data_IF_109666499742
#
_entry.id   IF_109666499742
#
_cell.length_a   1.000
_cell.length_b   1.000
_cell.length_c   1.000
_cell.angle_alpha   90.00
_cell.angle_beta   90.00
_cell.angle_gamma   90.00
#
_symmetry.space_group_name_H-M   'P 1'
#
loop_
_entity.id
_entity.type
_entity.pdbx_description
1 polymer ?
#
# COMPACT_ATOMS: atom_id res chain seq x y z
N UNK A 1 -4.00 16.26 6.23
CA UNK A 1 -3.45 16.13 5.35
C UNK A 1 -4.58 15.62 4.31
N UNK A 2 -4.91 14.29 4.52
CA UNK A 2 -5.80 13.48 4.32
C UNK A 2 -7.38 14.09 3.59
N UNK A 3 -8.02 15.65 4.36
CA UNK A 3 -8.92 16.61 4.14
C UNK A 3 -8.45 17.23 2.71
N UNK A 4 -7.13 17.61 3.06
CA UNK A 4 -7.09 18.36 1.44
C UNK A 4 -7.18 17.83 0.63
N UNK A 5 -6.09 16.45 0.72
CA UNK A 5 -6.27 15.57 -0.70
C UNK A 5 -7.72 15.35 -1.20
N UNK A 6 -8.30 14.67 -0.29
CA UNK A 6 -9.75 14.39 -0.69
C UNK A 6 -10.66 15.78 -0.99
N UNK A 7 -10.82 16.93 -0.66
CA UNK A 7 -11.14 18.20 -1.18
C UNK A 7 -10.61 18.52 -2.78
N UNK A 8 -9.32 18.41 -2.41
CA UNK A 8 -8.54 18.86 -4.00
C UNK A 8 -9.47 17.84 -5.22
N UNK A 9 -9.51 16.77 -4.76
CA UNK A 9 -9.75 15.59 -5.77
C UNK A 9 -11.11 15.71 -6.01
N UNK A 10 -11.59 16.05 -5.13
CA UNK A 10 -13.65 16.22 -5.16
C UNK A 10 -14.10 17.30 -5.95
N UNK A 11 -12.82 18.28 -6.65
CA UNK A 11 -13.26 19.41 -7.51
C UNK A 11 -13.58 18.60 -8.56
N UNK A 12 -13.19 17.76 -9.11
CA UNK A 12 -13.68 16.64 -10.17
C UNK A 12 -15.06 15.97 -9.91
N UNK A 13 -15.62 16.41 -8.82
CA UNK A 13 -17.10 14.97 -8.34
C UNK A 13 -16.97 14.95 -7.66
N UNK A 14 -18.23 14.33 -6.56
CA UNK A 14 -18.16 13.66 -5.46
C UNK A 14 -17.80 12.56 -5.81
N UNK A 15 -17.33 11.83 -4.74
CA UNK A 15 -16.90 10.07 -4.74
C UNK A 15 -17.84 9.37 -4.97
N UNK A 16 -18.02 8.11 -5.47
CA UNK A 16 -18.95 7.47 -6.01
C UNK A 16 -20.37 7.92 -7.28
N UNK A 17 -20.18 9.57 -7.42
CA UNK A 17 -20.75 10.13 -8.90
C UNK A 17 -19.97 9.89 -9.98
N UNK A 18 -19.40 11.49 -10.19
CA UNK A 18 -18.73 11.69 -11.46
C UNK A 18 -17.36 11.34 -11.40
N UNK A 19 -16.65 11.20 -10.04
CA UNK A 19 -15.61 10.92 -9.82
C UNK A 19 -14.91 10.11 -10.04
N UNK A 20 -13.47 9.62 -10.70
CA UNK A 20 -13.39 8.32 -11.42
C UNK A 20 -12.47 7.51 -9.88
N UNK A 21 -12.19 7.99 -9.08
CA UNK A 21 -11.66 7.40 -7.87
C UNK A 21 -12.55 6.71 -7.26
N UNK A 22 -11.81 5.58 -7.07
CA UNK A 22 -12.55 4.15 -6.33
C UNK A 22 -11.90 3.29 -5.77
N UNK A 23 -10.66 3.82 -5.89
CA UNK A 23 -9.58 3.22 -4.10
C UNK A 23 -8.23 4.56 -4.17
N UNK A 24 -8.04 4.11 -2.85
CA UNK A 24 -7.01 4.70 -2.40
C UNK A 24 -5.89 4.43 -1.29
N UNK A 25 -4.53 4.80 -1.89
CA UNK A 25 -3.93 3.58 -0.77
C UNK A 25 -3.34 4.57 0.40
N UNK A 26 -4.27 4.60 1.70
CA UNK A 26 -3.89 5.17 2.92
C UNK A 26 -2.81 5.90 3.05
N UNK A 27 -1.72 4.69 3.25
CA UNK A 27 -0.67 4.49 4.38
C UNK A 27 0.21 3.49 3.03
N UNK A 28 1.84 3.69 2.84
CA UNK A 28 2.50 3.48 1.86
C UNK A 28 3.26 3.08 2.49
N UNK A 29 4.24 1.88 2.47
CA UNK A 29 5.29 1.68 2.10
C UNK A 29 5.86 1.82 4.30
N UNK A 30 4.81 1.86 5.01
CA UNK A 30 5.20 1.57 6.35
C UNK A 30 6.06 0.12 7.03
N UNK A 31 6.30 -0.40 6.06
CA UNK A 31 6.57 -1.76 7.25
C UNK A 31 8.30 -1.50 6.88
N UNK A 32 9.16 -2.13 7.57
CA UNK A 32 10.46 -1.48 7.28
C UNK A 32 10.98 -3.37 7.01
N UNK A 33 12.46 -2.85 5.84
CA UNK A 33 12.52 -3.94 5.14
C UNK A 33 13.08 -4.77 6.45
N UNK A 34 13.95 -4.39 7.94
CA UNK A 34 14.82 -5.21 7.97
C UNK A 34 13.73 -5.62 9.63
N UNK A 35 14.32 -6.94 9.97
CA UNK A 35 13.48 -6.87 11.27
C UNK A 35 13.70 -6.13 12.54
N UNK A 36 14.47 -5.42 12.24
CA UNK A 36 15.41 -4.33 13.26
C UNK A 36 14.63 -3.80 14.47
N UNK A 37 13.18 -3.62 14.02
CA UNK A 37 12.06 -3.54 15.28
C UNK A 37 11.05 -4.73 15.35
N UNK A 38 10.44 -4.64 16.86
CA UNK A 38 9.52 -5.71 17.18
C UNK A 38 8.05 -5.57 16.22
N UNK A 39 7.90 -4.18 16.33
CA UNK A 39 6.80 -4.10 16.08
C UNK A 39 6.20 -4.25 14.12
N UNK A 40 7.90 -3.95 13.37
CA UNK A 40 7.78 -4.27 12.37
C UNK A 40 7.99 -2.96 11.47
N UNK A 41 7.64 -1.68 11.67
CA UNK A 41 7.05 -0.84 11.23
C UNK A 41 8.70 0.23 11.10
N UNK A 42 8.54 1.20 9.82
CA UNK A 42 9.56 2.30 9.57
C UNK A 42 9.43 3.57 10.51
N UNK A 43 10.73 3.98 10.99
CA UNK A 43 10.22 5.26 11.94
C UNK A 43 10.23 6.44 11.20
N UNK A 44 9.06 6.42 10.43
CA UNK A 44 8.77 8.17 9.62
C UNK A 44 8.55 8.80 10.98
N UNK A 45 8.39 9.93 10.11
CA UNK A 45 8.40 11.16 11.27
C UNK A 45 6.95 11.06 11.90
N UNK A 46 5.64 10.66 11.01
CA UNK A 46 4.50 10.29 11.30
C UNK A 46 4.89 9.39 12.89
N UNK A 47 5.41 8.15 12.53
CA UNK A 47 5.20 7.13 13.51
C UNK A 47 6.31 7.92 14.48
N UNK A 48 7.37 8.90 14.39
CA UNK A 48 7.96 9.19 15.50
C UNK A 48 7.24 10.29 16.64
N UNK A 49 6.33 11.15 15.93
CA UNK A 49 4.99 11.68 16.48
C UNK A 49 3.84 10.94 17.37
N UNK A 50 3.56 10.12 16.61
CA UNK A 50 2.44 9.30 16.83
C UNK A 50 2.34 7.97 17.27
N UNK A 51 3.35 7.51 17.13
CA UNK A 51 3.54 6.44 17.15
C UNK A 51 2.61 5.26 15.79
N UNK A 52 2.53 3.68 16.34
CA UNK A 52 2.00 2.93 15.16
C UNK A 52 0.66 3.34 15.15
N UNK A 53 0.03 4.39 16.04
CA UNK A 53 -1.53 4.81 15.75
C UNK A 53 -1.95 5.70 14.50
N UNK A 54 -0.85 6.43 14.22
CA UNK A 54 -1.11 7.10 12.78
C UNK A 54 -1.58 6.69 11.83
N UNK A 55 -1.59 5.27 11.59
CA UNK A 55 -2.06 4.22 10.83
C UNK A 55 -3.23 4.38 10.51
N UNK A 56 -3.74 3.89 11.82
CA UNK A 56 -5.19 3.58 12.60
C UNK A 56 -6.20 4.87 12.00
N UNK A 57 -5.52 5.73 12.67
CA UNK A 57 -6.09 7.55 12.43
C UNK A 57 -6.13 7.50 10.93
N UNK A 58 -4.84 7.56 10.17
CA UNK A 58 -5.01 7.79 8.68
C UNK A 58 -6.25 7.15 8.14
N UNK A 59 -6.79 5.91 8.53
CA UNK A 59 -7.65 5.15 7.70
C UNK A 59 -8.95 5.87 8.17
N UNK A 60 -9.31 5.72 9.71
CA UNK A 60 -10.40 6.75 10.31
C UNK A 60 -10.85 8.15 9.57
N UNK A 61 -9.66 8.90 9.23
CA UNK A 61 -9.57 10.09 8.24
C UNK A 61 -9.97 9.76 7.14
N UNK A 62 -9.22 8.73 6.25
CA UNK A 62 -9.27 8.93 4.59
C UNK A 62 -11.19 8.09 4.69
N UNK A 63 -11.35 7.87 5.77
CA UNK A 63 -13.03 7.50 5.48
C UNK A 63 -14.06 8.44 5.65
N UNK A 64 -13.74 8.93 6.86
CA UNK A 64 -14.53 9.87 6.88
C UNK A 64 -14.57 11.05 5.62
N UNK A 65 -13.12 11.12 4.99
CA UNK A 65 -13.23 12.36 4.05
C UNK A 65 -13.55 11.67 2.78
N UNK A 66 -13.01 10.33 2.09
CA UNK A 66 -13.72 10.20 0.96
C UNK A 66 -14.50 9.15 0.78
N UNK A 67 -15.36 8.54 1.72
CA UNK A 67 -16.62 7.86 2.50
C UNK A 67 -18.17 8.77 2.72
N UNK A 68 -17.68 9.75 3.24
CA UNK A 68 -18.96 10.46 4.22
C UNK A 68 -18.83 12.43 3.41
N UNK A 69 -17.76 12.90 4.00
CA UNK A 69 -17.98 14.04 3.40
C UNK A 69 -17.72 14.71 1.83
N UNK A 70 -16.93 14.22 1.28
CA UNK A 70 -16.93 14.38 0.12
C UNK A 70 -17.38 13.35 -0.93
N UNK A 71 -17.91 12.33 -0.41
CA UNK A 71 -19.10 11.02 -1.56
C UNK A 71 -20.48 11.96 -1.76
N UNK A 72 -20.67 11.38 -2.47
CA UNK A 72 -21.83 11.25 -3.15
C UNK A 72 -23.13 11.14 -2.45
N UNK A 73 -24.19 11.83 -1.57
CA UNK A 73 -25.28 11.21 -0.91
C UNK A 73 -25.78 9.98 -1.54
N UNK A 74 -25.70 9.43 -2.78
CA UNK A 74 -26.64 8.56 -3.53
C UNK A 74 -25.56 7.49 -3.11
N UNK A 75 -24.49 7.53 -2.65
CA UNK A 75 -23.46 6.39 -2.75
C UNK A 75 -22.87 5.70 -1.84
N UNK A 76 -22.47 4.24 -1.26
CA UNK A 76 -22.17 4.13 -0.13
C UNK A 76 -20.82 3.36 -0.20
N UNK A 77 -19.83 3.68 0.54
CA UNK A 77 -18.33 3.76 0.54
C UNK A 77 -17.76 3.39 -0.64
N UNK A 78 -18.02 4.30 -1.67
CA UNK A 78 -17.27 4.75 -3.20
C UNK A 78 -16.04 4.51 -2.75
N UNK A 79 -15.09 4.84 -2.30
CA UNK A 79 -13.51 4.60 -2.36
C UNK A 79 -13.11 3.30 -1.20
N UNK A 80 -12.77 2.50 -1.65
CA UNK A 80 -12.21 1.48 -1.35
C UNK A 80 -10.21 1.76 -0.83
N UNK A 81 -10.14 1.97 0.97
CA UNK A 81 -8.93 2.02 1.60
C UNK A 81 -8.15 1.32 1.59
N UNK A 82 -6.69 1.14 1.04
CA UNK A 82 -6.08 0.30 0.97
C UNK A 82 -4.72 0.80 2.00
N UNK A 83 -3.91 -0.45 2.67
CA UNK A 83 -2.37 -0.47 2.70
C UNK A 83 -1.96 -0.78 1.53
N UNK A 84 -0.67 -0.26 1.12
CA UNK A 84 0.11 -0.15 0.04
C UNK A 84 1.62 -0.65 0.06
N UNK A 85 2.33 -1.52 0.32
CA UNK A 85 4.07 -2.14 -0.01
C UNK A 85 4.13 -2.94 -0.86
N UNK A 86 5.74 -2.40 -0.79
CA UNK A 86 6.61 -3.49 -1.81
C UNK A 86 7.02 -4.64 -0.78
N UNK A 87 7.75 -5.72 -1.62
CA UNK A 87 8.91 -7.07 -0.87
C UNK A 87 7.91 -7.56 -0.31
N UNK A 88 6.36 -7.30 -0.73
CA UNK A 88 5.24 -8.71 -0.30
C UNK A 88 5.67 -9.95 -0.02
N UNK A 89 6.14 -10.33 -1.44
CA UNK A 89 6.58 -11.34 -1.69
C UNK A 89 7.75 -12.12 -0.96
N UNK A 90 8.53 -11.42 -0.33
CA UNK A 90 9.15 -11.76 0.90
C UNK A 90 8.79 -12.03 2.35
N UNK A 91 9.13 -13.07 2.13
CA UNK A 91 8.37 -13.88 3.54
C UNK A 91 8.33 -13.21 4.61
N UNK A 92 9.61 -12.69 5.34
CA UNK A 92 9.83 -12.00 6.07
C UNK A 92 9.28 -10.58 6.23
N UNK A 93 9.33 -9.86 5.35
CA UNK A 93 8.74 -8.31 5.55
C UNK A 93 7.03 -9.15 5.37
N UNK A 94 6.40 -9.87 4.55
CA UNK A 94 5.29 -10.16 4.58
C UNK A 94 4.89 -10.65 5.61
N UNK A 95 5.23 -11.31 6.60
CA UNK A 95 4.87 -12.14 8.03
C UNK A 95 4.81 -10.22 8.86
N UNK A 96 5.62 -9.44 8.96
CA UNK A 96 5.86 -8.11 9.48
C UNK A 96 4.33 -7.32 8.97
N UNK A 97 4.41 -7.42 7.40
CA UNK A 97 2.88 -6.95 7.08
C UNK A 97 1.67 -7.09 7.17
N UNK A 98 1.32 -8.69 7.22
CA UNK A 98 -0.03 -9.49 7.56
C UNK A 98 -0.13 -9.42 9.26
N UNK A 99 1.33 -9.11 9.56
CA UNK A 99 0.41 -8.92 11.64
C UNK A 99 0.51 -7.61 11.41
N UNK A 100 1.05 -6.54 10.90
CA UNK A 100 0.10 -4.80 11.18
C UNK A 100 -1.92 -5.00 10.46
N UNK A 101 -1.40 -5.52 9.22
CA UNK A 101 -2.97 -5.93 9.56
C UNK A 101 -3.67 -6.16 9.99
N UNK A 102 -3.54 -7.83 10.82
CA UNK A 102 -4.15 -8.51 11.72
C UNK A 102 -4.54 -7.05 12.90
N UNK A 103 -3.44 -6.47 13.60
CA UNK A 103 -3.61 -5.57 14.40
C UNK A 103 -5.06 -4.34 13.95
N UNK A 104 -4.38 -3.67 12.69
CA UNK A 104 -5.42 -3.20 12.07
C UNK A 104 -7.14 -3.65 12.42
N UNK A 105 -7.06 -4.53 11.96
CA UNK A 105 -8.60 -5.46 11.86
C UNK A 105 -8.83 -5.58 13.41
N UNK A 106 -8.50 -5.86 14.20
CA UNK A 106 -8.13 -6.15 15.18
C UNK A 106 -9.05 -4.88 16.47
N UNK A 107 -8.34 -4.21 15.50
CA UNK A 107 -8.98 -2.81 16.27
C UNK A 107 -9.91 -2.15 15.21
N UNK A 108 -10.78 -2.93 14.55
CA UNK A 108 -11.93 -1.81 14.01
C UNK A 108 -11.49 -0.84 12.91
N UNK A 109 -10.21 -1.01 12.40
CA UNK A 109 -9.87 0.06 11.75
C UNK A 109 -10.61 0.10 9.99
N UNK A 110 -10.95 0.81 9.32
CA UNK A 110 -11.88 0.37 8.16
C UNK A 110 -10.79 0.13 6.91
N UNK A 111 -10.28 -0.47 6.96
CA UNK A 111 -9.61 -0.87 6.15
C UNK A 111 -10.45 -2.14 5.14
N UNK A 112 -10.31 -1.66 3.44
CA UNK A 112 -10.82 -2.48 2.99
C UNK A 112 -9.98 -3.27 1.88
N UNK A 113 -8.78 -2.78 1.68
CA UNK A 113 -7.93 -3.85 0.81
C UNK A 113 -6.16 -3.51 1.47
N UNK A 114 -5.58 -4.72 0.44
CA UNK A 114 -4.40 -5.11 0.75
C UNK A 114 -3.60 -4.68 -0.76
N UNK A 115 -2.50 -3.59 -0.69
CA UNK A 115 -1.88 -3.67 -2.23
C UNK A 115 -0.53 -4.34 -1.93
N UNK A 116 -0.30 -4.95 -3.38
CA UNK A 116 1.36 -5.48 -3.05
C UNK A 116 1.46 -4.72 -4.52
N UNK A 117 2.76 -4.04 -4.30
CA UNK A 117 3.16 -3.30 -5.64
C UNK A 117 4.24 -4.20 -6.21
N UNK A 118 4.49 -5.29 -6.04
CA UNK A 118 5.27 -6.46 -6.82
C UNK A 118 6.37 -5.88 -7.75
N UNK A 119 7.08 -4.81 -7.09
CA UNK A 119 7.86 -4.08 -7.93
C UNK A 119 9.18 -5.86 -8.19
N UNK A 120 9.23 -6.56 -8.88
CA UNK A 120 9.95 -8.19 -8.96
C UNK A 120 11.28 -7.67 -10.37
N UNK A 121 11.79 -9.08 -9.52
CA UNK A 121 13.02 -9.03 -10.88
C UNK A 121 12.10 -10.51 -11.61
N UNK A 122 12.97 -10.65 -12.66
CA UNK A 122 12.65 -12.09 -13.49
C UNK A 122 13.02 -12.96 -12.91
N UNK A 123 14.12 -12.61 -11.98
CA UNK A 123 14.71 -14.18 -11.09
C UNK A 123 13.96 -14.26 -9.63
N UNK A 124 12.59 -13.76 -9.38
CA UNK A 124 11.55 -13.81 -8.33
C UNK A 124 10.80 -14.76 -8.76
N UNK A 125 10.65 -16.15 -7.47
CA UNK A 125 10.05 -16.92 -7.37
C UNK A 125 8.53 -17.10 -8.04
N UNK A 126 7.82 -17.40 -8.83
CA UNK A 126 6.38 -16.99 -8.35
C UNK A 126 5.81 -17.69 -7.44
N UNK A 127 6.22 -18.37 -6.94
CA UNK A 127 5.94 -19.50 -5.37
C UNK A 127 5.42 -18.17 -4.41
N UNK A 128 6.80 -17.51 -4.64
CA UNK A 128 6.74 -16.12 -3.63
C UNK A 128 5.52 -14.86 -3.47
N UNK A 129 5.45 -14.78 -4.76
CA UNK A 129 4.56 -13.92 -4.82
C UNK A 129 2.70 -14.86 -4.81
N UNK A 130 2.79 -16.00 -4.67
CA UNK A 130 1.71 -17.00 -4.87
C UNK A 130 1.43 -16.98 -3.26
N UNK A 131 2.23 -17.44 -2.44
CA UNK A 131 2.62 -17.25 -1.34
C UNK A 131 1.70 -15.69 -0.62
N UNK A 132 2.37 -14.81 -1.10
CA UNK A 132 2.12 -13.28 -0.98
C UNK A 132 0.26 -13.53 -0.64
N UNK A 133 -0.46 -13.73 -1.90
CA UNK A 133 -1.67 -13.68 -2.33
C UNK A 133 -2.56 -14.55 -1.17
N UNK A 134 -1.67 -15.87 -1.00
CA UNK A 134 -2.53 -17.01 -0.44
C UNK A 134 -1.98 -16.73 1.19
N UNK A 135 -1.23 -15.83 1.56
CA UNK A 135 -1.06 -15.83 3.63
C UNK A 135 -2.10 -14.40 3.37
N UNK A 136 -1.83 -13.73 2.44
CA UNK A 136 -3.23 -12.37 2.73
C UNK A 136 -4.49 -12.62 2.33
N UNK A 137 -5.44 -13.75 1.64
CA UNK A 137 -6.55 -14.25 1.96
C UNK A 137 -6.97 -14.11 2.95
N UNK A 138 -6.59 -14.79 3.84
CA UNK A 138 -7.09 -15.15 5.28
C UNK A 138 -7.32 -14.64 6.19
N UNK A 139 -7.37 -12.66 5.50
CA UNK A 139 -8.00 -11.57 6.09
C UNK A 139 -8.91 -11.58 5.59
N UNK A 140 -9.78 -11.86 4.47
CA UNK A 140 -10.45 -11.37 3.75
C UNK A 140 -10.61 -10.24 2.94
N UNK A 141 -9.78 -9.27 2.99
CA UNK A 141 -9.85 -8.12 2.32
C UNK A 141 -9.46 -8.29 0.83
N UNK A 142 -9.73 -7.39 -0.05
CA UNK A 142 -9.51 -7.05 -1.20
C UNK A 142 -7.98 -7.17 -1.04
N UNK A 143 -7.59 -7.69 -2.48
CA UNK A 143 -5.79 -7.23 -2.99
C UNK A 143 -6.03 -7.40 -4.39
N UNK A 144 -4.43 -6.41 -4.54
CA UNK A 144 -4.55 -5.58 -5.19
C UNK A 144 -3.10 -5.97 -6.12
N UNK A 145 -2.84 -5.59 -7.04
CA UNK A 145 -1.52 -6.09 -7.71
C UNK A 145 -1.50 -4.60 -7.96
N UNK A 146 -0.64 -3.77 -7.11
CA UNK A 146 -0.61 -2.20 -7.85
C UNK A 146 0.13 -1.74 -8.82
N UNK A 147 1.49 -2.12 -8.73
CA UNK A 147 2.58 -1.36 -9.10
C UNK A 147 3.35 -2.47 -10.08
N UNK A 148 2.92 -3.12 -10.62
CA UNK A 148 3.97 -4.50 -10.97
C UNK A 148 4.68 -4.24 -12.20
N UNK A 149 5.99 -4.65 -11.47
CA UNK A 149 7.17 -4.31 -12.77
C UNK A 149 7.99 -5.63 -12.85
N UNK A 150 8.98 -5.55 -14.48
CA UNK A 150 10.00 -6.06 -14.31
C UNK A 150 10.93 -5.49 -14.73
N UNK A 151 11.97 -4.85 -14.19
CA UNK A 151 12.86 -4.20 -14.85
C UNK A 151 13.88 -4.87 -15.52
N UNK A 152 14.79 -4.63 -16.91
CA UNK A 152 15.13 -5.73 -17.67
C UNK A 152 16.63 -5.73 -16.74
N UNK A 153 17.46 -6.90 -17.48
CA UNK A 153 18.64 -6.81 -16.52
C UNK A 153 19.97 -5.96 -16.43
N UNK A 154 20.57 -5.09 -15.97
CA UNK A 154 21.31 -4.08 -16.19
C UNK A 154 21.94 -3.86 -17.58
N UNK A 155 21.83 -3.62 -18.50
CA UNK A 155 22.60 -3.27 -19.64
C UNK A 155 23.93 -3.52 -19.24
N UNK A 156 24.89 -4.64 -19.32
CA UNK A 156 26.46 -4.43 -19.14
C UNK A 156 27.29 -3.44 -19.73
N UNK A 157 27.57 -2.28 -18.77
CA UNK A 157 28.60 -1.16 -19.89
C UNK A 157 29.51 -1.96 -20.44
N UNK A 158 29.20 -1.61 -21.94
CA UNK A 158 30.11 -1.92 -23.05
C UNK A 158 31.27 -0.97 -23.06
N UNK A 159 32.65 -2.14 -22.03
CA UNK A 159 33.64 -1.66 -21.94
C UNK A 159 34.05 -1.23 -23.48
N UNK A 160 34.42 0.48 -23.96
CA UNK A 160 35.19 0.76 -24.78
C UNK A 160 36.44 0.32 -24.56
N UNK A 161 36.51 -0.73 -25.42
CA UNK A 161 38.05 -1.59 -25.89
C UNK A 161 38.25 0.09 -26.94
N UNK A 162 39.16 1.11 -25.99
CA UNK A 162 39.95 1.90 -26.74
C UNK A 162 40.77 1.28 -28.08
N UNK A 163 40.30 1.03 -29.48
CA UNK A 163 41.37 0.85 -30.65
C UNK A 163 42.37 1.83 -30.66
N UNK A 164 43.68 1.72 -29.95
CA UNK A 164 44.68 2.69 -30.68
C UNK A 164 45.00 2.03 -31.82
N UNK A 165 45.10 2.52 -32.40
CA UNK A 165 46.31 2.72 -33.73
C UNK A 165 47.18 1.21 -33.96
#
# INVERSE_FOLDING_TARGET
HIFNVAEYLSAWGEFGADNPVVAFDVVNEVINDSAAYTDGLRRSEWYRILGEEYIGLAFEYADEAFNDEYAASTADRPVKLFINDYNTEQSGKRGRYLALVGRLLDADVPIDGIGHQFHVSLATPIADLEAALDDASEYGLLQAVTELTSPPAPRSRRRSSSIRA
#
